data_IF_320507194740
#
_entry.id   IF_320507194740
#
_cell.length_a   1.000
_cell.length_b   1.000
_cell.length_c   1.000
_cell.angle_alpha   90.00
_cell.angle_beta   90.00
_cell.angle_gamma   90.00
#
_symmetry.space_group_name_H-M   'P 1'
#
loop_
_entity.id
_entity.type
_entity.pdbx_description
1 polymer ?
#
# COMPACT_ATOMS: atom_id res chain seq x y z
N UNK A 1 9.21 8.08 26.63
CA UNK A 1 9.81 8.54 25.39
C UNK A 1 9.15 8.40 24.03
N UNK A 2 8.43 9.30 23.45
CA UNK A 2 7.64 9.29 22.17
C UNK A 2 8.21 8.64 21.17
N UNK A 3 7.74 7.37 20.86
CA UNK A 3 8.05 6.41 19.73
C UNK A 3 7.49 7.15 18.97
N UNK A 4 8.18 7.99 17.38
CA UNK A 4 7.91 8.36 16.71
C UNK A 4 6.68 7.52 15.79
N UNK A 5 5.65 7.90 15.78
CA UNK A 5 4.61 7.31 14.63
C UNK A 5 4.49 7.68 13.54
N UNK A 6 4.17 7.59 12.84
CA UNK A 6 3.98 7.26 10.81
C UNK A 6 2.60 6.71 10.65
N UNK A 7 1.67 7.05 9.59
CA UNK A 7 0.76 6.38 9.43
C UNK A 7 0.76 7.00 7.43
N UNK A 8 0.96 5.52 6.96
CA UNK A 8 1.20 5.73 5.56
C UNK A 8 -0.68 5.92 5.01
N UNK A 9 -1.43 7.33 4.21
CA UNK A 9 -2.59 7.14 3.60
C UNK A 9 -2.63 6.90 2.34
N UNK A 10 -3.46 5.97 1.72
CA UNK A 10 -3.76 5.88 0.32
C UNK A 10 -4.86 6.62 0.07
N UNK A 11 -4.36 7.86 -0.71
CA UNK A 11 -5.23 9.05 -1.09
C UNK A 11 -5.93 9.06 -2.30
N UNK A 12 -6.12 7.39 -2.72
CA UNK A 12 -7.37 7.07 -3.79
C UNK A 12 -8.68 7.01 -2.99
N UNK A 13 -8.64 6.58 -1.70
CA UNK A 13 -10.20 6.75 -0.54
C UNK A 13 -10.09 7.94 -0.17
N UNK A 14 -11.45 9.27 -0.03
CA UNK A 14 -11.91 10.06 0.58
C UNK A 14 -11.22 10.02 2.07
N UNK A 15 -11.37 11.55 2.85
CA UNK A 15 -10.88 11.79 3.99
C UNK A 15 -12.33 11.07 4.88
N UNK A 16 -12.16 9.80 5.81
CA UNK A 16 -12.99 9.06 6.93
C UNK A 16 -13.30 7.78 5.99
N UNK A 17 -12.72 7.09 4.98
CA UNK A 17 -12.57 5.96 4.71
C UNK A 17 -11.61 5.13 5.50
N UNK A 18 -12.11 4.07 6.01
CA UNK A 18 -11.63 3.09 6.79
C UNK A 18 -10.26 2.51 6.17
N UNK A 19 -10.49 2.15 4.78
CA UNK A 19 -9.51 1.53 4.13
C UNK A 19 -8.54 2.87 3.32
N UNK A 20 -8.78 3.99 3.90
CA UNK A 20 -7.75 5.31 3.52
C UNK A 20 -6.11 5.17 4.42
N UNK A 21 -6.68 4.23 5.23
CA UNK A 21 -5.21 3.65 6.27
C UNK A 21 -4.43 2.84 5.90
N UNK A 22 -3.31 2.61 5.59
CA UNK A 22 -2.67 1.44 5.14
C UNK A 22 -1.60 0.42 6.39
N UNK A 23 -0.97 1.54 6.83
CA UNK A 23 0.06 0.91 7.96
C UNK A 23 0.11 2.05 8.89
N UNK A 24 0.44 1.79 10.08
CA UNK A 24 0.80 2.72 11.22
C UNK A 24 2.90 1.88 11.09
N UNK A 25 3.34 2.65 11.72
CA UNK A 25 4.66 2.67 11.51
C UNK A 25 5.41 3.19 13.01
N UNK A 26 6.33 2.08 13.77
CA UNK A 26 6.39 2.52 15.22
C UNK A 26 8.22 2.24 15.14
N UNK A 27 8.84 3.27 15.75
CA UNK A 27 10.10 2.88 15.73
C UNK A 27 10.50 1.72 16.78
N UNK A 28 11.21 0.95 16.37
CA UNK A 28 11.66 -0.22 17.68
C UNK A 28 12.95 0.10 17.82
N UNK A 29 13.68 0.02 17.43
CA UNK A 29 15.45 0.67 17.35
C UNK A 29 16.18 1.21 16.63
N UNK A 30 17.00 2.11 17.05
CA UNK A 30 17.40 2.77 15.91
C UNK A 30 17.39 3.01 14.84
N UNK A 31 17.59 1.56 13.76
CA UNK A 31 17.77 1.03 12.67
C UNK A 31 16.61 0.57 12.32
N UNK A 32 15.57 0.69 13.23
CA UNK A 32 14.26 -0.65 12.83
C UNK A 32 13.44 0.14 13.19
N UNK A 33 12.20 0.11 12.33
CA UNK A 33 10.88 -0.07 12.40
C UNK A 33 9.83 -1.29 12.24
N UNK A 34 8.81 -1.37 13.24
CA UNK A 34 8.06 -1.91 12.56
C UNK A 34 6.46 -1.43 13.08
N UNK A 35 5.85 -2.34 11.54
CA UNK A 35 4.60 -1.88 10.91
C UNK A 35 3.60 -2.67 11.32
N UNK A 36 2.28 -2.01 11.74
CA UNK A 36 1.15 -2.77 11.83
C UNK A 36 0.32 -2.47 10.37
N UNK A 37 0.10 -3.65 9.79
CA UNK A 37 -0.71 -3.63 8.31
C UNK A 37 -2.45 -3.00 8.64
N UNK A 38 -2.84 -2.26 8.34
CA UNK A 38 -4.27 -2.28 8.35
C UNK A 38 -5.11 -2.65 7.61
N UNK A 39 -4.69 -3.31 6.02
CA UNK A 39 -4.95 -3.89 5.22
C UNK A 39 -4.37 -5.56 4.98
N UNK A 40 -4.71 -6.26 4.54
CA UNK A 40 -4.41 -7.93 4.25
C UNK A 40 -3.47 -7.48 3.00
N UNK A 41 -2.26 -6.96 3.46
CA UNK A 41 -0.68 -6.78 2.33
C UNK A 41 0.41 -8.00 2.76
N UNK A 42 0.69 -9.14 2.60
CA UNK A 42 1.54 -9.67 2.16
C UNK A 42 3.11 -9.55 2.46
N UNK A 43 3.06 -8.31 3.20
CA UNK A 43 4.49 -7.49 3.29
C UNK A 43 4.64 -7.54 4.66
N UNK A 44 6.89 -8.28 4.77
CA UNK A 44 7.31 -7.62 6.59
C UNK A 44 6.67 -6.97 7.42
N UNK A 45 6.60 -7.09 8.75
CA UNK A 45 6.48 -6.24 9.75
C UNK A 45 7.29 -5.66 10.03
N UNK A 46 8.79 -5.44 10.02
CA UNK A 46 9.86 -5.36 10.23
C UNK A 46 10.58 -4.32 8.86
N UNK A 47 10.79 -3.47 9.13
CA UNK A 47 11.73 -2.66 8.22
C UNK A 47 13.09 -1.54 8.44
N UNK A 48 14.36 -1.44 7.69
CA UNK A 48 15.07 -0.79 8.46
C UNK A 48 14.74 0.80 8.59
N UNK A 49 13.58 1.23 7.68
CA UNK A 49 13.31 2.44 7.71
C UNK A 49 11.23 2.47 7.43
N UNK A 50 11.08 4.32 7.92
CA UNK A 50 9.80 3.87 7.25
C UNK A 50 9.96 4.61 5.77
N UNK A 51 11.09 4.75 5.12
CA UNK A 51 10.98 5.04 3.61
C UNK A 51 11.14 3.57 3.13
N UNK A 52 11.60 2.69 3.31
CA UNK A 52 11.49 1.48 3.46
C UNK A 52 10.55 0.83 3.08
N UNK A 53 9.29 1.22 3.81
CA UNK A 53 7.82 0.64 4.21
C UNK A 53 7.14 1.67 3.10
N UNK A 54 7.25 2.32 2.83
CA UNK A 54 6.66 3.46 1.81
C UNK A 54 7.10 2.90 0.53
N UNK A 55 8.52 2.28 -0.13
CA UNK A 55 8.93 2.08 -1.48
C UNK A 55 8.20 0.62 -1.46
N UNK A 56 8.32 -0.22 -0.24
CA UNK A 56 7.89 -1.67 -0.38
C UNK A 56 6.42 -1.55 -1.10
N UNK A 57 5.26 -0.20 -0.42
CA UNK A 57 4.12 -0.55 -0.54
C UNK A 57 3.57 0.00 -1.83
N UNK A 58 4.62 0.79 -2.57
CA UNK A 58 4.65 1.81 -3.91
C UNK A 58 4.94 -0.10 -4.94
N UNK A 59 6.02 -0.24 -4.49
CA UNK A 59 6.21 -1.83 -5.47
C UNK A 59 5.05 -3.01 -5.53
N UNK A 60 4.66 -3.10 -4.53
CA UNK A 60 3.26 -3.69 -4.17
C UNK A 60 2.21 -3.50 -5.10
N UNK A 61 1.73 -2.38 -4.86
CA UNK A 61 0.87 -1.75 -5.49
C UNK A 61 1.09 -1.39 -7.11
N UNK A 62 2.09 -1.24 -7.42
CA UNK A 62 2.52 -0.82 -8.83
C UNK A 62 2.07 -2.46 -9.61
N UNK A 63 3.24 -3.21 -8.40
CA UNK A 63 2.84 -4.93 -9.51
C UNK A 63 1.39 -5.48 -9.73
N UNK A 64 0.54 -5.05 -8.36
CA UNK A 64 -1.14 -5.45 -8.48
C UNK A 64 -1.55 -4.88 -9.29
N UNK A 65 -1.78 -3.46 -9.66
CA UNK A 65 -1.79 -2.71 -10.99
C UNK A 65 -1.42 -3.12 -12.30
N UNK A 66 -0.67 -3.78 -12.52
CA UNK A 66 0.28 -4.13 -13.49
C UNK A 66 -0.32 -5.61 -14.06
N UNK A 67 -1.23 -6.42 -12.93
CA UNK A 67 -1.64 -7.52 -13.52
C UNK A 67 -3.11 -7.28 -13.53
N UNK A 68 -3.63 -6.29 -13.26
CA UNK A 68 -4.95 -6.07 -13.35
C UNK A 68 -5.85 -6.03 -14.26
N UNK A 69 -6.63 -7.04 -15.10
CA UNK A 69 -7.12 -7.15 -16.32
C UNK A 69 -7.80 -6.08 -16.85
N UNK A 70 -7.39 -5.43 -17.96
CA UNK A 70 -7.92 -4.27 -18.98
C UNK A 70 -9.54 -5.11 -19.56
N UNK A 71 -10.20 -4.34 -19.35
CA UNK A 71 -11.36 -4.56 -19.51
C UNK A 71 -11.34 -4.52 -21.66
N UNK A 72 -11.74 -5.37 -22.18
CA UNK A 72 -11.51 -5.34 -23.56
C UNK A 72 -13.19 -5.10 -24.09
N UNK A 73 -12.85 -4.13 -25.35
CA UNK A 73 -14.46 -3.57 -25.56
C UNK A 73 -14.82 -4.80 -26.26
N UNK A 74 -16.16 -4.98 -26.18
CA UNK A 74 -16.58 -6.08 -26.97
C UNK A 74 -17.30 -4.99 -27.95
N UNK A 75 -16.52 -4.91 -29.58
CA UNK A 75 -16.69 -4.54 -30.42
C UNK A 75 -17.93 -6.14 -31.23
N UNK A 76 -18.93 -5.15 -32.47
CA UNK A 76 -19.74 -6.28 -33.15
C UNK A 76 -18.97 -6.37 -34.22
N UNK A 77 -19.41 -7.99 -34.87
CA UNK A 77 -19.13 -8.33 -35.88
C UNK A 77 -18.72 -7.71 -37.17
N UNK A 78 -18.25 -7.78 -38.30
CA UNK A 78 -17.97 -6.78 -38.97
C UNK A 78 -19.29 -7.46 -39.86
N UNK A 79 -20.15 -6.31 -40.29
CA UNK A 79 -21.10 -6.57 -41.77
C UNK A 79 -20.70 -7.42 -42.55
N UNK A 80 -21.08 -8.38 -43.16
CA UNK A 80 -20.79 -8.63 -44.54
C UNK A 80 -21.81 -7.93 -45.62
#
# INVERSE_FOLDING_TARGET
MSETEWVIHDLHFADGDHRRAVCCISTVTDTEVEVLWMRDLPLPLRHASAYDVLHEVERFQEARRATRPIPIPRLPPPAH
#
